data_IF_422188028876
#
_entry.id   IF_422188028876
#
_cell.length_a   1.000
_cell.length_b   1.000
_cell.length_c   1.000
_cell.angle_alpha   90.00
_cell.angle_beta   90.00
_cell.angle_gamma   90.00
#
_symmetry.space_group_name_H-M   'P 1'
#
loop_
_entity.id
_entity.type
_entity.pdbx_description
1 polymer ?
#
# COMPACT_ATOMS: atom_id res chain seq x y z
N UNK A 1 -1.35 11.58 14.39
CA UNK A 1 -1.74 11.79 13.55
C UNK A 1 -0.40 10.60 12.16
N UNK A 2 -0.76 9.85 11.84
CA UNK A 2 -0.20 8.81 10.76
C UNK A 2 0.64 9.78 9.41
N UNK A 3 1.81 9.64 9.60
CA UNK A 3 2.26 10.39 8.78
C UNK A 3 2.54 9.94 7.33
N UNK A 4 1.38 11.28 6.55
CA UNK A 4 0.75 11.26 5.47
C UNK A 4 1.38 11.85 3.89
N UNK A 5 3.04 11.83 3.86
CA UNK A 5 3.47 12.13 3.29
C UNK A 5 4.22 11.05 2.14
N UNK A 6 4.84 11.53 0.95
CA UNK A 6 5.37 10.72 0.04
C UNK A 6 7.20 10.17 1.31
N UNK A 7 7.47 11.16 1.55
CA UNK A 7 8.52 10.74 2.55
C UNK A 7 8.28 10.25 3.75
N UNK A 8 7.26 9.98 4.44
CA UNK A 8 7.24 8.51 5.39
C UNK A 8 6.89 7.59 4.74
N UNK A 9 6.29 7.20 3.63
CA UNK A 9 6.46 5.89 2.49
C UNK A 9 7.57 5.55 2.49
N UNK A 10 8.32 6.13 2.06
CA UNK A 10 9.83 5.77 1.49
C UNK A 10 10.87 5.99 2.47
N UNK A 11 10.74 6.63 3.88
CA UNK A 11 11.56 6.85 4.81
C UNK A 11 12.28 5.74 5.39
N UNK A 12 11.83 4.06 4.52
CA UNK A 12 12.99 2.68 5.11
C UNK A 12 14.25 3.16 3.59
N UNK A 13 14.28 3.49 2.71
CA UNK A 13 15.17 3.76 1.88
C UNK A 13 16.36 4.82 2.37
N UNK A 14 16.57 5.25 3.73
CA UNK A 14 17.98 5.47 4.22
C UNK A 14 18.62 6.04 3.45
N UNK A 15 18.63 6.17 2.30
CA UNK A 15 19.53 6.80 1.33
C UNK A 15 17.99 7.30 0.16
N UNK A 16 18.45 9.12 -0.13
CA UNK A 16 17.30 9.30 -0.96
C UNK A 16 17.29 8.38 -2.33
N UNK A 17 16.04 8.01 -3.11
CA UNK A 17 15.62 7.43 -4.28
C UNK A 17 15.48 8.12 -5.20
N UNK A 18 16.57 8.03 -5.88
CA UNK A 18 16.86 9.84 -7.46
C UNK A 18 15.94 9.28 -8.56
N UNK A 19 14.61 9.08 -8.15
CA UNK A 19 13.20 9.12 -9.01
C UNK A 19 12.77 10.45 -8.52
N UNK A 20 11.99 10.97 -9.17
CA UNK A 20 10.85 11.93 -9.28
C UNK A 20 9.56 11.85 -8.67
N UNK A 21 8.97 12.45 -7.66
CA UNK A 21 7.69 11.90 -6.43
C UNK A 21 6.72 11.15 -7.84
N UNK A 22 5.95 11.82 -8.56
CA UNK A 22 5.54 11.11 -9.56
C UNK A 22 5.59 9.91 -9.85
N UNK A 23 7.11 9.86 -10.35
CA UNK A 23 7.45 8.10 -10.43
C UNK A 23 7.46 7.29 -9.46
N UNK A 24 7.54 7.07 -8.37
CA UNK A 24 7.93 6.59 -6.79
C UNK A 24 6.23 6.68 -6.52
N UNK A 25 5.61 7.61 -6.67
CA UNK A 25 3.95 7.03 -6.06
C UNK A 25 3.24 6.21 -7.63
N UNK A 26 3.68 6.35 -8.88
CA UNK A 26 3.15 5.72 -9.85
C UNK A 26 3.83 3.55 -9.25
N UNK A 27 4.86 3.79 -9.40
CA UNK A 27 5.82 2.69 -9.13
C UNK A 27 5.05 2.15 -7.77
N UNK A 28 5.17 2.73 -6.58
CA UNK A 28 3.74 2.43 -5.38
C UNK A 28 2.48 1.55 -6.06
N UNK A 29 1.79 2.63 -6.56
CA UNK A 29 0.29 1.89 -6.87
C UNK A 29 0.81 0.76 -7.60
N UNK A 30 1.25 0.91 -8.60
CA UNK A 30 2.13 -0.47 -9.81
C UNK A 30 2.22 -1.50 -9.07
N UNK A 31 2.75 -0.99 -7.79
CA UNK A 31 3.11 -2.64 -6.47
C UNK A 31 1.44 -3.04 -6.16
N UNK A 32 0.86 -2.29 -5.53
CA UNK A 32 -0.32 -2.40 -4.61
C UNK A 32 -1.19 -3.01 -5.87
N UNK A 33 -1.51 -2.89 -7.16
CA UNK A 33 -2.25 -3.26 -8.04
C UNK A 33 -1.98 -4.96 -8.33
N UNK A 34 -0.54 -4.64 -8.38
CA UNK A 34 0.29 -6.14 -9.13
C UNK A 34 -0.14 -7.34 -7.82
N UNK A 35 0.37 -7.05 -6.63
CA UNK A 35 0.10 -7.75 -5.07
C UNK A 35 -1.48 -8.13 -5.08
N UNK A 36 -2.61 -7.25 -5.20
CA UNK A 36 -4.07 -7.22 -5.52
C UNK A 36 -4.50 -8.28 -6.22
N UNK A 37 -3.61 -8.59 -7.76
CA UNK A 37 -4.04 -9.09 -8.29
C UNK A 37 -3.84 -10.16 -8.12
N UNK A 38 -2.71 -10.63 -8.03
CA UNK A 38 -1.76 -12.18 -7.58
C UNK A 38 -2.71 -12.19 -6.34
N UNK A 39 -3.24 -11.73 -5.59
CA UNK A 39 -4.17 -12.49 -4.57
C UNK A 39 -5.45 -12.84 -5.11
N UNK A 40 -6.10 -12.53 -6.00
CA UNK A 40 -7.68 -12.95 -6.95
C UNK A 40 -8.31 -12.05 -6.73
N UNK A 41 -8.07 -10.71 -6.33
CA UNK A 41 -8.82 -9.38 -6.23
C UNK A 41 -8.39 -8.22 -7.81
N UNK A 42 -9.35 -7.08 -7.73
CA UNK A 42 -9.02 -6.18 -8.30
C UNK A 42 -9.54 -4.92 -7.65
N UNK A 43 -7.94 -4.59 -7.85
CA UNK A 43 -8.88 -2.83 -7.66
C UNK A 43 -8.55 -1.61 -8.46
N UNK A 44 -9.35 -0.73 -8.27
CA UNK A 44 -9.81 0.54 -9.32
C UNK A 44 -8.43 1.41 -9.14
N UNK A 45 -8.00 1.66 -10.50
CA UNK A 45 -7.24 2.91 -10.66
C UNK A 45 -7.84 3.94 -10.09
N UNK A 46 -6.26 4.83 -9.47
CA UNK A 46 -7.02 6.42 -8.48
C UNK A 46 -7.32 7.09 -9.72
N UNK A 47 -7.92 8.69 -9.70
CA UNK A 47 -7.88 9.36 -10.54
C UNK A 47 -6.92 10.62 -10.43
N UNK A 48 -6.05 10.17 -9.08
CA UNK A 48 -4.70 11.18 -9.43
C UNK A 48 -3.74 9.98 -8.69
N UNK A 49 -2.35 10.48 -8.91
CA UNK A 49 -1.62 9.49 -8.48
C UNK A 49 -1.31 9.70 -6.99
N UNK A 50 -1.82 10.83 -6.03
CA UNK A 50 -1.79 11.52 -5.13
C UNK A 50 -1.98 10.11 -4.24
N UNK A 51 -0.67 10.41 -3.11
CA UNK A 51 -1.17 9.87 -1.65
C UNK A 51 -2.35 9.40 -0.99
N UNK A 52 -3.26 10.41 -1.10
CA UNK A 52 -4.45 10.68 -0.22
C UNK A 52 -5.20 9.61 -1.85
N UNK A 53 -5.43 10.26 -2.88
CA UNK A 53 -6.37 9.36 -3.84
C UNK A 53 -5.78 8.10 -3.63
N UNK A 54 -4.59 7.46 -3.28
CA UNK A 54 -4.26 5.36 -3.39
C UNK A 54 -4.90 5.60 -2.46
N UNK A 55 -4.21 6.02 -1.07
CA UNK A 55 -5.14 5.82 -0.03
C UNK A 55 -6.58 5.51 -0.23
N UNK A 56 -7.27 6.80 -0.55
CA UNK A 56 -8.66 6.52 -1.10
C UNK A 56 -9.21 5.56 -1.62
N UNK A 57 -8.53 4.97 -2.60
CA UNK A 57 -9.30 3.72 -2.89
C UNK A 57 -8.78 2.61 -2.56
N UNK A 58 -7.65 2.86 -1.75
CA UNK A 58 -7.59 1.37 -0.93
C UNK A 58 -8.15 0.88 0.19
N UNK A 59 -8.71 2.81 0.53
CA UNK A 59 -9.67 1.98 2.18
C UNK A 59 -10.99 1.64 1.09
N UNK A 60 -11.63 2.22 0.31
CA UNK A 60 -13.24 1.14 -0.31
C UNK A 60 -12.77 0.12 -0.85
N UNK A 61 -11.88 -0.16 -1.37
CA UNK A 61 -11.72 -1.60 -1.72
C UNK A 61 -11.53 -2.59 -0.42
N UNK A 62 -10.83 -2.16 0.56
CA UNK A 62 -10.81 -2.46 1.87
C UNK A 62 -12.46 -2.88 2.66
N UNK A 63 -13.04 -1.66 2.58
CA UNK A 63 -14.53 -2.01 3.00
C UNK A 63 -15.44 -2.41 2.23
N UNK A 64 -15.36 -2.68 0.78
CA UNK A 64 -16.05 -3.32 0.08
C UNK A 64 -15.64 -5.44 0.06
N UNK A 65 -14.02 -5.26 0.34
CA UNK A 65 -13.76 -6.61 0.67
C UNK A 65 -14.74 -7.89 1.52
N UNK A 66 -14.88 -8.76 1.18
CA UNK A 66 -15.39 -9.66 2.01
C UNK A 66 -14.57 -10.18 3.45
N UNK A 67 -15.33 -9.97 4.23
CA UNK A 67 -14.23 -10.27 5.48
C UNK A 67 -13.45 -10.84 5.99
N UNK A 68 -14.39 -12.48 5.26
CA UNK A 68 -13.33 -13.44 5.23
C UNK A 68 -12.43 -13.48 4.64
N UNK A 69 -12.30 -12.44 3.39
CA UNK A 69 -11.08 -12.37 2.29
C UNK A 69 -9.64 -11.61 2.96
N UNK A 70 -10.04 -10.94 4.08
CA UNK A 70 -8.71 -10.27 3.99
C UNK A 70 -7.63 -11.03 4.94
N UNK A 71 -7.89 -11.46 5.48
CA UNK A 71 -6.71 -12.63 6.33
C UNK A 71 -5.72 -13.09 5.53
N UNK A 72 -6.98 -13.78 3.98
CA UNK A 72 -5.86 -14.39 3.19
C UNK A 72 -5.08 -13.16 1.94
N UNK A 73 -6.15 -12.19 1.93
CA UNK A 73 -5.53 -10.78 1.18
C UNK A 73 -3.76 -10.48 2.06
N UNK A 74 -4.13 -10.06 3.42
CA UNK A 74 -2.82 -9.43 3.68
C UNK A 74 -2.04 -10.60 4.00
N UNK A 75 -2.03 -12.05 4.33
CA UNK A 75 -0.72 -12.74 3.90
C UNK A 75 -0.25 -13.16 2.71
N UNK A 76 -1.06 -12.44 1.70
CA UNK A 76 -0.36 -12.58 -0.11
C UNK A 76 0.53 -11.38 -0.38
N UNK A 77 0.02 -10.37 0.86
CA UNK A 77 0.50 -9.09 0.11
C UNK A 77 1.81 -8.85 1.60
N UNK A 78 2.03 -9.74 2.37
CA UNK A 78 3.14 -9.74 3.39
C UNK A 78 2.86 -8.82 4.12
N UNK A 79 1.75 -8.34 4.65
CA UNK A 79 0.94 -7.10 5.63
C UNK A 79 1.02 -8.42 7.14
N UNK A 80 1.65 -7.96 8.04
CA UNK A 80 1.53 -9.16 8.99
C UNK A 80 0.51 -8.89 10.04
N UNK A 81 -0.18 -10.15 10.21
CA UNK A 81 -1.57 -10.56 10.79
C UNK A 81 -2.13 -9.63 12.23
N UNK A 82 -0.36 -9.10 12.56
CA UNK A 82 -0.97 -8.27 13.71
C UNK A 82 -2.16 -6.55 13.36
N UNK A 83 -1.96 -6.45 11.94
CA UNK A 83 -2.43 -5.63 11.35
C UNK A 83 -3.69 -5.47 11.66
N UNK A 84 -4.08 -6.36 11.70
CA UNK A 84 -5.71 -7.39 11.66
C UNK A 84 -6.35 -6.78 12.82
N UNK A 85 -5.37 -6.80 13.56
CA UNK A 85 -6.42 -5.82 15.37
C UNK A 85 -6.50 -4.44 15.02
N UNK A 86 -5.55 -3.68 14.40
CA UNK A 86 -6.04 -2.47 14.17
C UNK A 86 -6.78 -2.42 13.09
N UNK A 87 -7.30 -3.52 12.56
CA UNK A 87 -8.91 -2.99 11.65
C UNK A 87 -9.83 -2.89 12.15
N UNK A 88 -9.64 -3.53 13.70
CA UNK A 88 -10.81 -3.55 14.67
C UNK A 88 -11.41 -1.67 15.21
N UNK A 89 -10.87 -0.60 14.72
CA UNK A 89 -11.14 0.39 15.05
C UNK A 89 -11.14 1.29 13.87
N UNK A 90 -11.35 0.62 12.80
CA UNK A 90 -11.49 0.88 10.91
C UNK A 90 -10.48 0.62 9.98
N UNK A 91 -10.15 0.78 8.61
CA UNK A 91 -9.82 0.02 7.73
C UNK A 91 -8.22 0.91 8.09
N UNK A 92 -8.55 2.24 8.06
CA UNK A 92 -7.44 3.82 7.97
C UNK A 92 -6.26 3.17 8.43
N UNK A 93 -5.75 2.55 9.43
CA UNK A 93 -4.57 1.74 9.66
C UNK A 93 -3.77 0.67 9.10
N UNK A 94 -4.74 0.08 8.56
CA UNK A 94 -4.63 -1.01 7.59
C UNK A 94 -4.44 -0.57 6.06
N UNK A 95 -4.88 0.54 5.59
CA UNK A 95 -4.44 1.42 4.66
C UNK A 95 -3.14 1.96 4.61
N UNK A 96 -2.74 2.78 5.58
CA UNK A 96 -1.27 2.94 5.63
C UNK A 96 -0.24 1.70 5.89
N UNK A 97 -0.70 0.65 6.16
CA UNK A 97 0.12 -0.28 6.52
C UNK A 97 0.48 -1.14 5.30
N UNK A 98 -0.21 -1.49 4.43
CA UNK A 98 -0.33 -1.69 3.27
C UNK A 98 0.40 -0.89 2.51
N UNK A 99 0.32 0.36 1.79
CA UNK A 99 1.11 1.06 1.36
C UNK A 99 2.31 1.55 1.42
N UNK A 100 2.99 1.31 3.12
CA UNK A 100 4.18 1.20 3.46
C UNK A 100 4.63 0.03 3.12
N UNK A 101 4.49 -1.25 3.33
CA UNK A 101 4.40 -2.12 2.71
C UNK A 101 5.29 -2.63 1.23
N UNK A 102 3.99 -1.65 0.58
CA UNK A 102 4.43 -1.73 -1.05
C UNK A 102 5.28 -1.10 -1.59
N UNK A 103 5.93 0.05 -0.60
CA UNK A 103 6.92 1.23 -0.73
C UNK A 103 8.43 0.46 -0.03
N UNK A 104 8.43 -0.45 0.82
CA UNK A 104 9.08 -1.24 0.85
C UNK A 104 9.93 -2.23 0.07
N UNK A 105 9.33 -2.76 -0.86
CA UNK A 105 8.60 -3.51 -2.36
C UNK A 105 9.37 -2.67 -2.98
N UNK A 106 8.78 -1.69 -3.44
CA UNK A 106 9.00 -0.75 -4.17
C UNK A 106 10.78 -0.08 -4.19
N UNK A 107 11.09 -0.11 -2.84
CA UNK A 107 12.52 0.69 -2.64
C UNK A 107 13.68 -0.36 -2.71
N UNK A 108 13.41 -1.71 -1.75
CA UNK A 108 14.08 -2.84 -2.20
C UNK A 108 14.23 -3.31 -3.69
N UNK A 109 13.19 -3.10 -5.32
CA UNK A 109 13.14 -3.32 -6.31
C UNK A 109 14.33 -2.36 -6.90
N UNK A 110 14.11 -1.45 -6.44
CA UNK A 110 14.80 -0.15 -7.35
C UNK A 110 16.62 -0.29 -6.71
N UNK A 111 16.80 -1.29 -5.65
CA UNK A 111 18.05 -0.54 -4.84
C UNK A 111 18.82 -2.38 -5.55
N UNK A 112 18.16 -3.44 -5.69
CA UNK A 112 18.85 -4.38 -5.89
C UNK A 112 18.39 -5.07 -7.19
N UNK A 113 17.72 -4.20 -8.47
CA UNK A 113 17.19 -5.36 -9.95
C UNK A 113 18.24 -4.33 -10.76
#
# INVERSE_FOLDING_TARGET
MLPTTVESLFAVAKEPLELPEKELLTLLWDQVERDINSAGFTISKPHSISVNDQAQHLLRFLEELPSHALPGLLYRIDVPESALFSSMEGFQPLVWSILQREAIKVTLRLRFS
#
